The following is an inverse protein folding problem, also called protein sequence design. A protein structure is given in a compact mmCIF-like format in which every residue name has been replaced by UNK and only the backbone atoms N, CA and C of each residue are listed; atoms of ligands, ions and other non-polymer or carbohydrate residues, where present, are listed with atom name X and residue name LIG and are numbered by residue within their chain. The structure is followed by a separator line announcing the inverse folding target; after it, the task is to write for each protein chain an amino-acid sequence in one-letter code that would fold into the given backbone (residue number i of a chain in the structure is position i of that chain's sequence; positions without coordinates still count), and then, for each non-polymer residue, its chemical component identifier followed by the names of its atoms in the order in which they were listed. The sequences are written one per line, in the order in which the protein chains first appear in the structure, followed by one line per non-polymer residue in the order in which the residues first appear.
data_IF_910915634407
#
_entry.id   IF_910915634407
#
_cell.length_a   1.000
_cell.length_b   1.000
_cell.length_c   1.000
_cell.angle_alpha   90.00
_cell.angle_beta   90.00
_cell.angle_gamma   90.00
#
_symmetry.space_group_name_H-M   'P 1'
#
loop_
_entity.id
_entity.type
_entity.pdbx_description
1 polymer ?
#
# COMPACT_ATOMS: atom_id res chain seq x y z
N UNK A 1 -5.31 21.05 -16.53
CA UNK A 1 -3.73 20.72 -16.89
C UNK A 1 -2.87 21.10 -15.83
N UNK A 2 -2.62 20.74 -15.53
CA UNK A 2 -1.08 21.05 -14.60
C UNK A 2 -0.28 22.08 -15.03
N UNK A 3 -0.19 23.72 -14.62
CA UNK A 3 0.66 24.49 -14.81
C UNK A 3 2.31 23.72 -15.16
N UNK A 4 3.24 24.12 -16.08
CA UNK A 4 4.18 24.17 -15.37
C UNK A 4 5.21 24.86 -14.67
N UNK A 5 6.43 24.72 -14.23
CA UNK A 5 6.87 26.38 -13.94
C UNK A 5 7.16 27.65 -14.01
N UNK A 6 7.08 27.17 -15.94
CA UNK A 6 7.23 28.70 -16.75
C UNK A 6 5.57 29.13 -17.28
N UNK A 7 4.42 28.92 -16.37
CA UNK A 7 3.39 29.32 -16.31
C UNK A 7 2.81 28.41 -17.78
N UNK A 8 3.34 27.76 -18.43
CA UNK A 8 2.67 27.17 -19.75
C UNK A 8 2.30 25.87 -19.61
N UNK A 9 1.47 25.12 -20.69
CA UNK A 9 1.05 23.85 -20.27
C UNK A 9 1.44 22.87 -20.89
N UNK A 10 1.47 21.13 -20.35
CA UNK A 10 1.96 20.37 -20.78
C UNK A 10 1.67 19.96 -21.81
N UNK A 11 2.45 20.22 -22.84
CA UNK A 11 2.12 19.94 -24.46
C UNK A 11 2.39 18.41 -25.21
N UNK A 12 2.65 17.63 -24.13
CA UNK A 12 3.07 16.60 -24.36
C UNK A 12 3.20 15.46 -23.14
N UNK A 13 2.68 14.81 -23.38
CA UNK A 13 2.73 13.13 -22.25
C UNK A 13 3.39 12.22 -22.48
N UNK A 14 4.08 11.49 -21.50
CA UNK A 14 4.91 10.46 -22.25
C UNK A 14 4.53 9.72 -20.44
N UNK A 15 3.97 8.58 -21.05
CA UNK A 15 3.89 7.37 -19.89
C UNK A 15 5.41 6.53 -19.90
N UNK A 16 6.26 6.44 -18.44
CA UNK A 16 7.06 5.72 -18.83
C UNK A 16 6.92 4.83 -17.90
N UNK A 17 7.12 3.86 -18.27
CA UNK A 17 6.95 2.31 -16.94
C UNK A 17 8.02 1.28 -17.79
N UNK A 18 8.56 0.58 -16.49
CA UNK A 18 9.32 -0.52 -16.36
C UNK A 18 8.41 -1.65 -16.46
N UNK A 19 6.95 -1.85 -16.20
CA UNK A 19 6.04 -2.59 -15.61
C UNK A 19 5.08 -3.36 -17.37
N UNK A 20 5.29 -4.13 -17.18
CA UNK A 20 3.72 -4.59 -18.61
C UNK A 20 2.08 -3.99 -17.18
N UNK A 21 1.78 -2.56 -18.14
CA UNK A 21 0.95 -2.11 -17.53
C UNK A 21 -0.33 -1.93 -19.12
N UNK A 22 -1.66 -2.69 -18.51
CA UNK A 22 -2.58 -3.01 -19.43
C UNK A 22 -3.65 -1.77 -19.32
N UNK A 23 -3.90 -0.61 -20.31
CA UNK A 23 -4.84 0.37 -19.90
C UNK A 23 -6.37 -0.19 -20.60
N UNK A 24 -7.15 -0.25 -20.20
CA UNK A 24 -8.17 -0.16 -20.55
C UNK A 24 -9.13 1.10 -21.41
N UNK A 25 -8.71 2.17 -20.67
CA UNK A 25 -9.00 3.92 -21.57
C UNK A 25 -7.68 4.79 -21.03
N UNK A 26 -7.00 5.21 -21.44
CA UNK A 26 -6.55 6.82 -21.66
C UNK A 26 -7.43 8.10 -22.11
N UNK A 27 -7.45 9.05 -21.30
CA UNK A 27 -7.86 10.53 -22.38
C UNK A 27 -7.93 11.47 -21.18
N UNK A 28 -8.50 12.98 -21.80
CA UNK A 28 -7.67 14.09 -21.01
C UNK A 28 -8.61 14.72 -21.71
N UNK A 29 -9.27 15.76 -20.70
CA UNK A 29 -10.27 16.80 -20.84
C UNK A 29 -9.49 18.24 -21.11
N UNK A 30 -10.11 19.56 -21.21
CA UNK A 30 -9.23 20.62 -20.98
C UNK A 30 -10.22 21.12 -19.62
N UNK A 31 -9.61 21.43 -19.03
CA UNK A 31 -10.33 22.05 -17.44
C UNK A 31 -11.13 22.90 -17.92
N UNK A 32 -12.67 22.85 -17.38
CA UNK A 32 -13.75 23.99 -18.28
C UNK A 32 -13.60 25.11 -17.25
N UNK A 33 -12.91 26.38 -17.26
CA UNK A 33 -12.64 27.04 -16.57
C UNK A 33 -13.72 26.93 -15.52
N UNK A 34 -14.97 27.04 -15.36
CA UNK A 34 -16.43 27.62 -14.95
C UNK A 34 -17.14 26.25 -15.14
N UNK A 35 -16.32 25.16 -14.80
CA UNK A 35 -16.74 23.70 -13.92
C UNK A 35 -16.61 24.22 -12.51
N UNK A 36 -17.68 24.35 -11.39
CA UNK A 36 -17.30 23.94 -10.53
C UNK A 36 -16.80 22.84 -9.66
N UNK A 37 -16.11 22.58 -9.10
CA UNK A 37 -15.74 21.06 -8.45
C UNK A 37 -15.13 21.24 -6.95
N UNK A 38 -15.35 20.62 -6.10
CA UNK A 38 -15.21 20.54 -4.42
C UNK A 38 -14.28 19.54 -4.12
N UNK A 39 -13.16 19.51 -3.71
CA UNK A 39 -12.01 18.65 -2.93
C UNK A 39 -12.53 18.25 -1.55
N UNK A 40 -12.82 17.19 -0.88
CA UNK A 40 -12.71 17.40 0.49
C UNK A 40 -12.06 16.13 1.08
N UNK A 41 -11.12 16.77 1.66
CA UNK A 41 -10.57 15.15 2.38
C UNK A 41 -11.19 14.76 3.21
N UNK A 42 -11.26 13.62 3.41
CA UNK A 42 -12.17 12.94 4.63
C UNK A 42 -11.22 12.13 5.59
N UNK A 43 -11.34 12.51 6.94
CA UNK A 43 -10.36 11.52 7.94
C UNK A 43 -11.39 9.83 8.43
N UNK A 44 -11.12 9.45 8.45
CA UNK A 44 -11.55 8.22 8.87
C UNK A 44 -11.90 8.32 9.97
N UNK A 45 -13.23 7.73 10.33
CA UNK A 45 -13.54 7.62 12.04
C UNK A 45 -12.68 6.19 12.38
N UNK A 46 -12.41 5.31 11.81
CA UNK A 46 -11.40 4.17 12.11
C UNK A 46 -10.40 3.83 11.14
N UNK A 47 -9.21 3.32 11.15
CA UNK A 47 -8.33 2.59 10.42
C UNK A 47 -7.82 1.53 10.91
N UNK A 48 -8.52 -0.16 10.78
CA UNK A 48 -7.92 -1.24 11.67
C UNK A 48 -7.35 -1.74 10.67
N UNK A 49 -5.82 -2.42 11.12
CA UNK A 49 -5.05 -3.30 10.37
C UNK A 49 -5.42 -5.11 10.92
N UNK A 50 -5.67 -5.82 10.29
CA UNK A 50 -6.28 -6.91 10.89
C UNK A 50 -5.97 -8.31 9.80
N UNK A 51 -5.47 -9.54 10.33
CA UNK A 51 -5.52 -10.67 9.64
C UNK A 51 -6.81 -10.93 8.14
N UNK A 52 -6.89 -10.68 7.39
CA UNK A 52 -8.50 -11.45 6.57
C UNK A 52 -7.70 -12.20 5.81
N UNK A 53 -7.09 -13.16 5.46
CA UNK A 53 -6.15 -13.37 4.38
C UNK A 53 -6.63 -13.45 3.18
N UNK A 54 -6.72 -14.06 2.01
CA UNK A 54 -6.48 -14.21 0.75
C UNK A 54 -8.08 -13.94 -0.20
N UNK A 55 -7.92 -12.58 -0.80
CA UNK A 55 -8.69 -12.86 -1.76
C UNK A 55 -9.17 -14.02 -2.82
N UNK A 56 -10.36 -14.43 -3.69
CA UNK A 56 -10.41 -14.89 -4.69
C UNK A 56 -10.28 -14.02 -5.35
N UNK A 57 -9.57 -14.65 -6.77
CA UNK A 57 -9.47 -14.00 -7.66
C UNK A 57 -9.47 -14.63 -8.94
N UNK A 58 -10.51 -13.68 -10.02
CA UNK A 58 -11.21 -14.68 -11.09
C UNK A 58 -9.62 -14.24 -12.31
N UNK A 59 -9.78 -14.92 -13.12
CA UNK A 59 -9.09 -14.91 -14.56
C UNK A 59 -10.16 -14.75 -15.76
N UNK A 60 -9.99 -13.64 -16.35
CA UNK A 60 -10.93 -13.17 -17.26
C UNK A 60 -10.10 -12.94 -18.74
N UNK A 61 -10.99 -13.68 -19.69
CA UNK A 61 -10.54 -13.35 -21.26
C UNK A 61 -9.35 -14.37 -21.48
N UNK A 62 -9.30 -14.63 -22.65
CA UNK A 62 -8.01 -15.02 -23.33
C UNK A 62 -6.46 -14.90 -22.94
N UNK A 63 -6.37 -13.61 -22.12
CA UNK A 63 -5.02 -13.32 -21.53
C UNK A 63 -5.07 -13.71 -19.74
N UNK A 64 -6.26 -14.24 -19.16
CA UNK A 64 -6.12 -14.43 -18.10
C UNK A 64 -5.98 -12.88 -17.23
N UNK A 65 -6.65 -12.45 -17.40
CA UNK A 65 -6.40 -10.51 -16.67
C UNK A 65 -7.16 -11.15 -15.27
N UNK A 66 -6.14 -10.74 -13.87
CA UNK A 66 -6.39 -11.36 -12.54
C UNK A 66 -7.36 -9.89 -12.23
N UNK A 67 -8.68 -10.61 -11.66
CA UNK A 67 -9.72 -9.66 -11.22
C UNK A 67 -9.85 -9.97 -9.72
N UNK A 68 -9.59 -9.05 -8.59
CA UNK A 68 -10.04 -9.43 -6.78
C UNK A 68 -11.22 -9.70 -6.53
N UNK A 69 -11.93 -10.74 -6.36
CA UNK A 69 -13.26 -11.10 -5.26
C UNK A 69 -13.06 -10.24 -3.70
N UNK A 70 -13.90 -9.54 -3.79
CA UNK A 70 -13.86 -9.11 -1.92
C UNK A 70 -14.34 -10.43 -1.34
N UNK A 71 -14.42 -11.69 -1.44
CA UNK A 71 -14.46 -12.76 -1.12
C UNK A 71 -13.42 -13.49 -0.58
N UNK A 72 -13.13 -14.28 0.55
CA UNK A 72 -11.99 -15.21 1.20
C UNK A 72 -11.68 -16.39 0.51
N UNK A 73 -10.80 -16.73 -0.49
CA UNK A 73 -10.75 -17.99 -0.91
C UNK A 73 -9.75 -19.17 0.01
N UNK A 74 -8.57 -18.24 1.20
CA UNK A 74 -8.24 -18.82 2.12
C UNK A 74 -7.56 -18.17 2.78
N UNK A 75 -7.26 -18.65 4.24
CA UNK A 75 -6.40 -17.56 5.54
C UNK A 75 -5.35 -18.42 5.95
N UNK A 76 -4.45 -19.56 4.87
CA UNK A 76 -3.25 -20.36 5.26
C UNK A 76 -2.17 -19.31 4.44
N UNK A 77 -1.20 -19.40 4.99
CA UNK A 77 -0.26 -18.92 3.90
C UNK A 77 0.12 -18.85 3.03
N UNK A 78 0.32 -18.43 1.82
CA UNK A 78 0.42 -18.04 0.39
C UNK A 78 2.16 -18.12 0.27
N UNK A 79 2.54 -17.02 0.41
CA UNK A 79 3.70 -16.86 0.04
C UNK A 79 4.74 -16.59 1.64
N UNK A 80 6.06 -16.52 1.38
CA UNK A 80 7.23 -16.55 2.44
C UNK A 80 7.15 -15.14 2.69
N UNK A 81 6.59 -15.04 4.00
CA UNK A 81 6.59 -13.61 4.56
C UNK A 81 8.26 -13.05 4.75
N UNK A 82 8.23 -11.42 4.53
CA UNK A 82 9.63 -11.34 4.76
C UNK A 82 9.90 -11.17 6.65
N UNK A 83 11.27 -10.95 6.62
CA UNK A 83 11.16 -11.80 8.33
C UNK A 83 11.87 -9.69 8.74
N UNK A 84 10.87 -9.94 9.77
CA UNK A 84 11.12 -8.76 10.58
C UNK A 84 9.49 -8.09 11.30
N UNK A 85 10.00 -6.87 12.01
CA UNK A 85 8.82 -5.81 12.87
C UNK A 85 7.41 -5.55 11.64
N UNK A 86 6.52 -5.94 11.88
CA UNK A 86 5.63 -5.36 11.46
C UNK A 86 4.35 -4.80 12.04
N UNK A 87 3.49 -3.98 11.21
CA UNK A 87 2.56 -3.28 12.47
C UNK A 87 1.77 -4.25 13.24
N UNK A 88 1.36 -3.96 14.38
CA UNK A 88 0.32 -4.89 15.27
C UNK A 88 -1.15 -4.73 14.89
N UNK A 89 -2.11 -5.84 14.64
CA UNK A 89 -3.20 -5.37 14.50
C UNK A 89 -3.91 -4.58 15.47
N UNK A 90 -4.99 -4.09 15.23
CA UNK A 90 -5.65 -2.56 15.72
C UNK A 90 -5.40 -1.41 15.14
N UNK A 91 -5.86 -0.42 15.79
CA UNK A 91 -6.22 0.74 15.33
C UNK A 91 -4.77 1.97 14.84
N UNK A 92 -4.40 1.98 13.62
CA UNK A 92 -3.22 2.84 13.19
C UNK A 92 -3.47 4.04 12.00
N UNK A 93 -4.68 4.28 12.85
CA UNK A 93 -4.96 5.72 12.35
C UNK A 93 -3.98 7.15 12.20
N UNK A 94 -2.89 6.78 13.72
CA UNK A 94 -2.17 7.93 13.50
C UNK A 94 -0.95 7.58 13.05
N UNK A 95 -0.74 6.84 12.55
CA UNK A 95 0.54 6.35 11.21
C UNK A 95 -0.22 7.06 9.58
N UNK A 96 -1.55 7.24 9.73
CA UNK A 96 -2.22 7.74 8.61
C UNK A 96 -2.05 9.08 8.49
N UNK A 97 -1.61 9.77 9.63
CA UNK A 97 -2.42 11.41 9.54
C UNK A 97 -1.98 12.32 8.81
N UNK A 98 -0.51 11.72 8.43
CA UNK A 98 0.50 12.46 7.15
C UNK A 98 1.26 11.86 6.68
N UNK A 99 2.08 12.07 5.85
CA UNK A 99 3.32 11.53 5.20
C UNK A 99 4.65 12.11 5.60
N UNK A 100 4.94 11.08 6.25
CA UNK A 100 6.19 11.42 7.11
C UNK A 100 6.92 10.24 7.48
N UNK A 101 7.08 9.83 6.54
CA UNK A 101 7.76 8.20 6.49
C UNK A 101 7.90 7.11 7.42
N UNK A 102 6.61 7.81 8.44
CA UNK A 102 5.93 6.42 9.26
C UNK A 102 4.91 5.59 8.72
N UNK A 103 4.56 4.33 8.83
CA UNK A 103 4.60 2.96 7.93
C UNK A 103 3.40 2.66 8.87
N UNK A 104 2.55 1.93 8.14
CA UNK A 104 1.81 0.78 8.16
C UNK A 104 2.66 -0.73 7.25
N UNK A 105 3.34 -0.91 8.35
CA UNK A 105 4.56 -2.46 7.51
C UNK A 105 3.18 -3.61 7.68
N UNK A 106 2.19 -3.95 6.50
CA UNK A 106 1.27 -5.11 6.45
C UNK A 106 2.00 -6.26 5.18
N UNK A 107 1.49 -7.20 5.54
CA UNK A 107 1.74 -8.18 5.33
C UNK A 107 0.97 -8.85 3.95
N UNK A 108 1.33 -10.01 3.20
CA UNK A 108 0.19 -10.28 2.42
C UNK A 108 -0.93 -11.33 3.38
N UNK A 109 -1.90 -11.05 3.25
CA UNK A 109 -3.07 -11.41 3.97
C UNK A 109 -3.58 -10.26 5.36
N UNK A 110 -3.00 -9.70 5.18
CA UNK A 110 -3.20 -8.13 5.72
C UNK A 110 -4.21 -7.65 5.02
N UNK A 111 -5.33 -7.20 5.72
CA UNK A 111 -5.94 -5.89 5.41
C UNK A 111 -6.34 -4.50 6.60
N UNK A 112 -6.38 -3.49 5.92
CA UNK A 112 -6.34 -2.28 6.47
C UNK A 112 -8.33 -1.81 6.11
N UNK A 113 -8.94 -1.82 7.21
CA UNK A 113 -10.19 -1.16 7.30
C UNK A 113 -10.58 -0.02 7.34
N UNK A 114 -11.12 0.96 6.62
CA UNK A 114 -11.68 1.98 6.74
C UNK A 114 -13.12 2.48 7.21
N UNK A 115 -13.31 3.31 8.09
CA UNK A 115 -14.96 3.52 8.27
C UNK A 115 -14.74 4.93 8.25
N UNK A 116 -15.56 5.83 7.42
CA UNK A 116 -16.01 6.97 7.10
C UNK A 116 -17.19 7.17 7.94
N UNK A 117 -17.28 8.36 8.49
CA UNK A 117 -18.68 9.22 8.19
C UNK A 117 -19.19 9.74 7.11
N UNK A 118 -20.16 9.33 6.67
CA UNK A 118 -21.27 9.69 5.56
C UNK A 118 -21.10 11.65 5.41
N UNK A 119 -20.58 12.07 4.47
CA UNK A 119 -21.14 12.89 4.50
C UNK A 119 -22.21 13.07 3.77
N UNK A 120 -22.51 15.00 4.13
CA UNK A 120 -24.18 15.41 3.63
C UNK A 120 -23.96 14.90 2.03
N UNK A 121 -25.61 14.96 1.62
CA UNK A 121 -25.99 14.81 0.14
C UNK A 121 -24.55 16.27 -0.41
N UNK A 122 -24.66 15.55 -1.81
CA UNK A 122 -24.17 17.16 -2.65
C UNK A 122 -25.21 17.79 -3.15
N UNK A 123 -24.91 18.89 -3.52
CA UNK A 123 -26.20 20.08 -3.50
C UNK A 123 -26.49 19.41 -5.06
N UNK A 124 -27.56 20.09 -5.23
CA UNK A 124 -28.76 19.70 -6.50
C UNK A 124 -27.76 19.58 -7.79
N UNK A 125 -28.18 18.79 -8.76
CA UNK A 125 -27.13 18.80 -9.94
C UNK A 125 -25.86 18.81 -9.92
N UNK A 126 -24.86 18.09 -8.37
CA UNK A 126 -23.52 17.74 -8.60
C UNK A 126 -23.91 16.26 -8.20
N UNK A 127 -22.59 15.67 -8.86
CA UNK A 127 -22.08 14.22 -8.93
C UNK A 127 -20.68 13.88 -7.57
N UNK A 128 -21.80 13.13 -6.86
CA UNK A 128 -20.19 13.29 -5.93
C UNK A 128 -19.42 11.82 -6.35
N UNK A 129 -17.71 11.64 -6.42
CA UNK A 129 -17.03 10.82 -6.20
C UNK A 129 -16.62 10.39 -4.98
N UNK A 130 -15.44 9.17 -5.02
CA UNK A 130 -15.01 8.61 -4.28
C UNK A 130 -13.05 8.82 -4.46
N UNK A 131 -12.09 9.39 -4.18
CA UNK A 131 -11.16 8.91 -4.19
C UNK A 131 -9.74 8.47 -3.59
N UNK A 132 -9.36 7.18 -3.28
CA UNK A 132 -8.64 7.07 -2.86
C UNK A 132 -7.42 7.14 -3.04
N UNK A 133 -6.45 8.04 -2.40
CA UNK A 133 -5.18 8.29 -2.26
C UNK A 133 -3.77 7.51 -1.60
N UNK A 134 -3.46 6.66 -1.85
CA UNK A 134 -2.44 5.95 -1.07
C UNK A 134 -1.20 5.92 -1.45
N UNK A 135 -0.13 6.20 0.05
CA UNK A 135 1.26 6.85 -0.22
C UNK A 135 1.80 5.58 0.85
N UNK A 136 3.12 5.47 -0.45
CA UNK A 136 3.82 3.88 0.30
C UNK A 136 4.28 3.47 -1.33
N UNK A 137 4.89 2.07 -0.23
CA UNK A 137 6.12 1.39 -0.99
C UNK A 137 5.40 -0.62 -0.82
N UNK A 138 5.60 -1.26 -1.84
CA UNK A 138 6.07 -2.16 -2.56
C UNK A 138 7.10 -3.06 -2.62
N UNK A 139 7.55 -3.64 -1.52
CA UNK A 139 9.11 -4.58 -1.56
C UNK A 139 8.84 -6.26 -1.66
N UNK A 140 9.02 -6.50 -2.77
CA UNK A 140 8.76 -7.91 -3.39
C UNK A 140 9.49 -8.81 -2.53
N UNK A 141 8.75 -10.24 -2.48
CA UNK A 141 9.84 -11.08 -1.72
C UNK A 141 10.12 -12.26 -2.93
N UNK A 142 10.20 -12.00 -3.95
CA UNK A 142 11.09 -12.18 -5.43
C UNK A 142 12.47 -13.11 -5.10
N UNK A 143 12.98 -13.29 -5.39
CA UNK A 143 14.38 -14.06 -5.15
C UNK A 143 15.68 -13.21 -5.68
N UNK A 144 15.10 -12.43 -6.80
CA UNK A 144 15.57 -11.39 -7.36
C UNK A 144 15.48 -9.60 -6.73
N UNK A 145 14.73 -9.89 -5.88
CA UNK A 145 14.62 -8.26 -5.18
C UNK A 145 15.50 -8.11 -4.23
N UNK A 146 16.43 -7.17 -4.41
CA UNK A 146 17.46 -6.98 -3.38
C UNK A 146 16.72 -6.89 -2.01
N UNK A 147 17.82 -7.74 -1.14
CA UNK A 147 16.62 -7.62 0.32
C UNK A 147 15.22 -7.86 0.66
N UNK A 148 14.88 -9.28 -0.51
CA UNK A 148 13.61 -9.76 -0.78
C UNK A 148 13.21 -10.70 0.75
N UNK A 149 14.16 -10.70 1.73
CA UNK A 149 13.79 -11.25 2.81
C UNK A 149 13.63 -10.94 4.22
N UNK A 150 13.45 -9.28 4.03
CA UNK A 150 13.77 -8.70 5.37
C UNK A 150 12.79 -7.81 5.10
N UNK A 151 11.79 -6.70 5.93
CA UNK A 151 11.04 -5.87 6.03
C UNK A 151 11.93 -5.27 5.72
N UNK A 152 13.29 -4.59 6.60
CA UNK A 152 14.22 -3.50 6.88
C UNK A 152 15.00 -4.18 5.27
N UNK A 153 15.24 -3.11 5.03
CA UNK A 153 15.74 -1.52 5.28
C UNK A 153 14.32 -0.86 4.63
N UNK A 154 14.03 0.14 4.96
CA UNK A 154 12.69 1.38 4.63
C UNK A 154 13.66 1.81 3.90
N UNK A 155 12.39 1.95 2.51
CA UNK A 155 12.45 3.21 2.02
C UNK A 155 11.95 4.31 2.67
N UNK A 156 12.34 6.25 2.06
CA UNK A 156 12.23 7.05 2.96
C UNK A 156 11.41 7.55 1.15
N UNK A 157 11.06 8.62 1.25
CA UNK A 157 10.36 9.88 0.27
C UNK A 157 11.83 10.33 0.31
N UNK A 158 12.82 10.93 0.74
CA UNK A 158 13.73 11.10 0.44
C UNK A 158 15.20 10.33 0.08
N UNK A 159 15.11 9.02 -0.17
CA UNK A 159 15.78 8.14 -0.64
C UNK A 159 14.70 6.91 -0.64
N UNK A 160 14.05 6.72 -2.05
CA UNK A 160 13.07 5.73 -2.18
C UNK A 160 13.70 4.12 -2.70
N UNK A 161 15.24 4.49 -2.65
CA UNK A 161 15.80 3.03 -3.09
C UNK A 161 17.00 3.15 -2.17
N UNK A 162 17.46 1.39 -2.16
CA UNK A 162 18.45 1.12 -1.20
C UNK A 162 19.47 0.61 -1.90
N UNK A 163 20.41 0.67 -1.49
CA UNK A 163 21.37 -0.47 -2.16
C UNK A 163 21.82 -1.60 -1.72
N UNK A 164 22.18 -2.09 -2.76
CA UNK A 164 22.95 -3.93 -1.64
C UNK A 164 23.25 -4.30 -0.68
N UNK A 165 24.03 -3.33 -0.34
CA UNK A 165 25.07 -3.08 1.02
C UNK A 165 24.08 -2.63 2.08
N UNK A 166 23.12 -2.19 1.59
CA UNK A 166 22.66 -1.56 2.97
C UNK A 166 21.71 -2.21 4.08
N UNK A 167 21.94 -1.69 5.30
CA UNK A 167 21.43 -2.80 6.31
C UNK A 167 20.18 -3.45 6.47
N UNK A 168 20.16 -4.25 6.92
CA UNK A 168 18.49 -4.73 7.19
C UNK A 168 18.99 -4.93 9.08
N UNK A 169 19.87 -4.38 9.69
CA UNK A 169 19.97 -4.38 10.73
C UNK A 169 18.53 -2.97 11.10
N UNK A 170 17.50 -2.77 12.33
CA UNK A 170 17.05 -1.81 12.43
C UNK A 170 17.67 -0.72 12.90
N UNK A 171 18.48 -1.12 14.16
CA UNK A 171 18.91 0.53 14.54
C UNK A 171 20.05 0.92 13.41
N UNK A 172 20.05 0.43 12.45
CA UNK A 172 20.49 1.39 11.16
C UNK A 172 19.72 2.29 10.29
N UNK A 173 18.43 1.51 10.63
CA UNK A 173 17.43 2.19 9.70
C UNK A 173 16.62 3.86 9.77
N UNK A 174 17.16 4.38 8.96
CA UNK A 174 16.71 5.98 9.27
C UNK A 174 15.17 6.10 9.60
N UNK A 175 14.58 5.20 9.47
CA UNK A 175 12.98 5.04 9.76
C UNK A 175 12.45 4.82 11.49
N UNK A 176 13.50 4.06 12.13
CA UNK A 176 13.64 3.78 13.29
C UNK A 176 14.14 4.40 13.89
N UNK A 177 15.70 5.19 13.32
CA UNK A 177 16.39 6.12 14.01
C UNK A 177 15.27 7.54 14.07
N UNK A 178 14.56 8.14 13.34
CA UNK A 178 13.23 9.25 13.15
C UNK A 178 12.76 8.95 13.88
N UNK A 179 12.10 7.50 14.47
CA UNK A 179 10.67 7.33 14.65
C UNK A 179 10.47 5.88 15.95
N UNK A 180 11.75 6.03 16.94
CA UNK A 180 11.71 4.79 17.57
C UNK A 180 10.71 4.37 18.41
N UNK A 181 9.22 5.21 18.67
CA UNK A 181 8.32 4.81 19.42
C UNK A 181 7.29 4.04 18.43
N UNK A 182 7.18 4.36 17.22
CA UNK A 182 6.53 3.31 16.13
C UNK A 182 6.98 1.87 16.36
N UNK A 183 8.34 0.97 17.17
CA UNK A 183 8.88 -0.08 17.25
C UNK A 183 8.29 -0.35 18.93
N UNK A 184 7.98 0.68 19.58
CA UNK A 184 7.37 0.42 20.74
C UNK A 184 5.99 0.18 20.60
N UNK A 185 5.28 1.18 20.04
CA UNK A 185 3.63 1.13 20.10
C UNK A 185 3.34 0.01 18.91
N UNK A 186 3.49 0.50 17.35
CA UNK A 186 3.07 0.11 16.50
C UNK A 186 3.37 -1.45 15.64
N UNK A 187 4.80 -1.37 15.82
CA UNK A 187 5.55 -2.23 15.17
C UNK A 187 6.15 -3.61 16.11
N UNK A 188 5.21 -4.29 16.65
CA UNK A 188 5.59 -5.04 17.73
C UNK A 188 5.69 -6.78 17.15
N UNK A 189 4.94 -6.77 16.02
CA UNK A 189 4.72 -8.24 15.38
C UNK A 189 5.66 -8.55 14.72
N UNK A 190 6.70 -9.02 14.97
CA UNK A 190 7.64 -10.13 14.36
C UNK A 190 7.22 -10.81 13.82
N UNK A 191 7.45 -11.10 12.48
CA UNK A 191 7.17 -12.31 11.74
C UNK A 191 8.64 -13.14 11.32
N UNK A 192 8.90 -14.53 11.14
CA UNK A 192 9.63 -15.53 11.20
C UNK A 192 9.19 -16.41 9.75
N UNK A 193 9.54 -17.26 9.35
CA UNK A 193 9.61 -17.72 8.16
C UNK A 193 9.15 -19.26 8.76
N UNK A 194 9.23 -19.48 9.68
CA UNK A 194 8.77 -21.25 10.71
C UNK A 194 7.83 -21.17 10.48
N UNK A 195 6.62 -20.30 10.58
CA UNK A 195 5.50 -21.07 9.96
C UNK A 195 5.23 -21.49 8.85
N UNK A 196 5.64 -20.77 7.72
CA UNK A 196 5.62 -21.31 6.53
C UNK A 196 6.63 -22.42 6.12
N UNK A 197 7.83 -22.41 6.70
CA UNK A 197 8.48 -23.67 6.81
C UNK A 197 8.27 -24.81 7.25
N UNK A 198 7.85 -25.04 8.58
CA UNK A 198 7.24 -26.32 9.24
C UNK A 198 5.84 -26.61 8.70
N UNK A 199 5.08 -25.78 7.88
CA UNK A 199 3.89 -25.79 7.04
C UNK A 199 3.79 -27.35 6.59
N UNK A 200 4.74 -27.65 5.84
CA UNK A 200 4.95 -29.05 5.52
C UNK A 200 5.20 -30.45 6.80
N UNK A 201 5.27 -29.84 8.13
CA UNK A 201 5.73 -31.32 9.00
C UNK A 201 4.96 -31.36 10.03
N UNK A 202 3.69 -31.49 10.22
CA UNK A 202 2.59 -32.15 11.20
C UNK A 202 1.56 -32.45 10.76
N UNK A 203 1.27 -33.78 10.21
CA UNK A 203 0.74 -34.68 10.45
C UNK A 203 0.97 -35.87 11.03
N UNK A 204 0.53 -35.61 12.46
CA UNK A 204 0.71 -36.51 13.24
C UNK A 204 -0.23 -37.39 13.95
N UNK A 205 -0.94 -38.23 13.72
CA UNK A 205 -1.99 -39.00 14.05
C UNK A 205 -2.07 -38.85 16.02
#
# INVERSE_FOLDING_TARGET
MPRLPGGGWARRFRLRTNLEVYWDWVGHAAQQADAPHETRRLAPTTATLGYRGYSRTDLIGPRGLEIPRYNIANVRPRWRDLVGYHTRFGDVRELLDGIDDRYVIMNAGDEMRFRFAAPDPPPEGWRRDFVLIGDGWVKDGDFNTTHSRTVGPLPTHARPTYSAAASAVLEDDPVYQRHPDDWVRYHTRYVAPDRFLRGLGRETN
#
